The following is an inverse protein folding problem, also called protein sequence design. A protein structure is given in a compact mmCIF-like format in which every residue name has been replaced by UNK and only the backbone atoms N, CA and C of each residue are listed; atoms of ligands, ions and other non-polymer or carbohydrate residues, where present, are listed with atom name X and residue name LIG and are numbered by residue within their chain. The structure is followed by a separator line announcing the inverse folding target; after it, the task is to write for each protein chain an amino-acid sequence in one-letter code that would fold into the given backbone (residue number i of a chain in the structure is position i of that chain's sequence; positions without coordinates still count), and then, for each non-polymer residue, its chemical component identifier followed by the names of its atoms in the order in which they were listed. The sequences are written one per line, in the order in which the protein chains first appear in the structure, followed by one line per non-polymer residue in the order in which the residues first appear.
data_IF_887468509857
#
_entry.id   IF_887468509857
#
_cell.length_a   1.000
_cell.length_b   1.000
_cell.length_c   1.000
_cell.angle_alpha   90.00
_cell.angle_beta   90.00
_cell.angle_gamma   90.00
#
_symmetry.space_group_name_H-M   'P 1'
#
loop_
_entity.id
_entity.type
_entity.pdbx_description
1 polymer ?
#
# COMPACT_ATOMS: atom_id res chain seq x y z
N UNK A 1 -8.65 -26.17 5.89
CA UNK A 1 -8.11 -26.02 4.98
C UNK A 1 -6.75 -24.84 5.68
N UNK A 2 -5.83 -25.45 5.69
CA UNK A 2 -4.86 -24.17 6.61
C UNK A 2 -4.00 -23.34 5.05
N UNK A 3 -4.42 -22.37 4.68
CA UNK A 3 -4.43 -21.45 3.34
C UNK A 3 -2.81 -20.59 3.88
N UNK A 4 -1.98 -21.08 3.67
CA UNK A 4 -0.80 -20.56 3.43
C UNK A 4 -0.88 -19.08 3.12
N UNK A 5 -0.46 -17.89 3.88
CA UNK A 5 -0.35 -16.83 2.62
C UNK A 5 1.25 -16.83 2.65
N UNK A 6 1.10 -15.76 1.17
CA UNK A 6 2.87 -15.22 0.95
C UNK A 6 3.55 -14.80 2.24
N UNK A 7 4.33 -15.33 2.93
CA UNK A 7 5.11 -14.59 3.78
C UNK A 7 6.81 -14.38 3.09
N UNK A 8 7.95 -13.55 3.98
CA UNK A 8 9.09 -13.38 3.58
C UNK A 8 9.73 -14.81 4.60
N UNK A 9 10.68 -14.86 3.76
CA UNK A 9 11.75 -15.98 4.46
C UNK A 9 12.65 -15.31 5.87
N UNK A 10 12.75 -16.11 6.72
CA UNK A 10 13.71 -15.70 7.90
C UNK A 10 14.78 -15.27 7.99
N UNK A 11 15.19 -15.00 6.90
CA UNK A 11 16.29 -14.04 6.69
C UNK A 11 15.78 -12.92 6.22
N UNK A 12 15.30 -12.80 5.74
CA UNK A 12 14.95 -11.49 4.93
C UNK A 12 14.15 -10.71 6.34
N UNK A 13 12.93 -11.27 6.92
CA UNK A 13 12.60 -11.14 8.14
C UNK A 13 13.66 -10.68 9.43
N UNK A 14 14.65 -11.48 9.14
CA UNK A 14 15.95 -10.83 10.33
C UNK A 14 16.52 -9.95 9.88
N UNK A 15 16.98 -9.51 8.52
CA UNK A 15 17.58 -8.14 8.30
C UNK A 15 17.16 -7.35 7.91
N UNK A 16 15.86 -6.81 7.71
CA UNK A 16 14.77 -5.93 8.24
C UNK A 16 14.64 -5.03 9.11
N UNK A 17 14.65 -4.04 9.75
CA UNK A 17 14.01 -3.07 10.96
C UNK A 17 12.95 -3.24 10.97
N UNK A 18 12.17 -2.96 11.98
CA UNK A 18 10.55 -2.32 12.33
C UNK A 18 10.41 -1.39 12.50
N UNK A 19 9.09 -0.61 11.68
CA UNK A 19 8.46 0.44 11.66
C UNK A 19 7.45 0.95 11.97
N UNK A 20 6.69 1.91 12.91
CA UNK A 20 5.32 1.84 13.03
C UNK A 20 4.70 2.43 11.48
N UNK A 21 5.24 3.03 10.51
CA UNK A 21 4.97 3.26 9.34
C UNK A 21 5.13 2.81 8.13
N UNK A 22 5.17 2.06 7.25
CA UNK A 22 5.83 2.24 5.75
C UNK A 22 4.87 2.48 5.02
N UNK A 23 5.51 3.44 4.12
CA UNK A 23 5.00 4.42 2.87
C UNK A 23 5.31 3.99 1.90
N UNK A 24 4.27 3.47 1.36
CA UNK A 24 5.28 3.08 -0.58
C UNK A 24 4.94 4.25 -1.16
N UNK A 25 5.48 4.81 -2.32
CA UNK A 25 5.35 5.98 -3.06
C UNK A 25 5.46 6.00 -4.24
N UNK A 26 4.27 6.00 -4.99
CA UNK A 26 3.63 5.51 -6.32
C UNK A 26 4.65 6.59 -7.25
N UNK A 27 5.58 6.05 -8.17
CA UNK A 27 5.59 7.18 -9.29
C UNK A 27 5.81 6.62 -10.65
N UNK A 28 4.89 7.20 -11.82
CA UNK A 28 5.20 6.48 -12.71
C UNK A 28 4.84 7.91 -14.08
N UNK A 29 5.50 7.40 -14.79
CA UNK A 29 5.78 8.60 -16.28
C UNK A 29 4.20 8.54 -16.56
N UNK A 30 3.83 6.60 -17.44
CA UNK A 30 2.91 6.66 -18.93
C UNK A 30 1.71 6.97 -17.26
N UNK A 31 1.18 6.54 -16.64
CA UNK A 31 0.17 6.35 -16.24
C UNK A 31 0.37 7.44 -14.70
N UNK A 32 0.45 8.44 -14.66
CA UNK A 32 1.03 9.76 -14.15
C UNK A 32 -0.32 9.97 -13.06
N UNK A 33 -1.07 10.09 -13.33
CA UNK A 33 -2.94 10.55 -12.74
C UNK A 33 -3.11 9.87 -11.86
N UNK A 34 -2.47 8.48 -12.05
CA UNK A 34 -2.56 7.69 -10.76
C UNK A 34 -1.34 7.63 -9.36
N UNK A 35 -0.33 8.60 -9.62
CA UNK A 35 0.92 8.68 -8.70
C UNK A 35 0.45 9.04 -7.56
N UNK A 36 1.54 9.10 -6.53
CA UNK A 36 0.61 9.28 -5.13
C UNK A 36 1.16 10.85 -5.11
N UNK A 37 -0.02 11.74 -4.54
CA UNK A 37 0.04 12.88 -4.24
C UNK A 37 1.20 13.65 -2.91
N UNK A 38 1.09 14.86 -2.71
CA UNK A 38 2.38 15.21 -1.77
C UNK A 38 1.61 15.17 -0.50
N UNK A 39 0.11 14.64 -0.23
CA UNK A 39 0.03 14.00 0.92
C UNK A 39 0.65 12.93 1.93
N UNK A 40 1.44 12.50 1.67
CA UNK A 40 2.45 11.41 2.29
C UNK A 40 3.67 12.24 2.91
N UNK A 41 4.02 13.67 2.37
CA UNK A 41 4.99 13.94 3.16
C UNK A 41 4.75 14.14 4.83
N UNK A 42 3.58 13.85 5.04
CA UNK A 42 3.19 13.93 6.20
C UNK A 42 3.67 12.84 7.16
N UNK A 43 4.27 11.62 6.96
CA UNK A 43 4.92 11.04 7.41
C UNK A 43 6.36 11.19 7.46
N UNK A 44 7.03 12.42 7.34
CA UNK A 44 8.47 12.44 7.29
C UNK A 44 8.71 13.15 9.03
N UNK A 45 7.48 13.58 9.29
CA UNK A 45 7.39 14.20 11.03
C UNK A 45 7.66 13.08 12.00
N UNK A 46 7.08 11.53 11.20
CA UNK A 46 7.30 10.76 12.51
C UNK A 46 8.77 9.40 12.11
N UNK A 47 9.70 9.83 13.38
CA UNK A 47 10.78 9.00 13.82
C UNK A 47 10.95 7.40 13.42
N UNK A 48 9.54 6.94 13.37
CA UNK A 48 9.91 5.27 12.96
C UNK A 48 8.94 5.27 11.84
N UNK A 49 9.20 5.90 10.49
CA UNK A 49 9.02 5.84 9.24
C UNK A 49 9.59 5.39 8.49
N UNK A 50 9.46 4.70 7.39
CA UNK A 50 10.19 4.41 6.13
C UNK A 50 9.46 4.59 5.16
N UNK A 51 9.64 5.21 4.38
CA UNK A 51 9.38 5.81 2.92
C UNK A 51 10.22 5.18 1.54
N UNK A 52 9.47 3.95 0.98
CA UNK A 52 9.67 3.20 0.01
C UNK A 52 9.42 3.91 -1.29
N UNK A 53 10.38 4.79 -2.27
CA UNK A 53 9.92 5.26 -3.32
C UNK A 53 9.79 4.03 -4.53
N UNK A 54 8.44 3.91 -5.16
CA UNK A 54 8.52 2.85 -6.10
C UNK A 54 7.99 3.22 -7.06
N UNK A 55 9.70 4.11 -7.71
CA UNK A 55 9.85 5.14 -8.99
C UNK A 55 10.25 4.49 -10.07
N UNK A 56 10.28 5.27 -11.48
CA UNK A 56 10.92 4.61 -12.31
C UNK A 56 12.00 4.70 -12.18
N UNK A 57 12.38 5.67 -11.15
CA UNK A 57 13.98 6.80 -11.40
C UNK A 57 14.63 6.20 -10.46
N UNK A 58 14.26 5.35 -9.34
CA UNK A 58 15.07 5.09 -7.66
C UNK A 58 15.29 3.58 -8.14
N UNK A 59 15.96 3.21 -7.54
CA UNK A 59 16.55 1.60 -7.67
C UNK A 59 17.01 1.56 -5.95
N UNK A 60 16.27 1.35 -5.23
CA UNK A 60 16.52 0.34 -4.09
C UNK A 60 15.69 -0.55 -3.58
N UNK A 61 17.06 -1.43 -2.57
CA UNK A 61 16.47 -2.43 -2.50
C UNK A 61 15.29 -2.93 -2.34
N UNK A 62 14.73 -1.89 -1.74
CA UNK A 62 13.33 -2.93 -1.26
C UNK A 62 12.47 -2.06 -2.20
N UNK A 63 12.82 -1.60 -3.24
CA UNK A 63 11.83 -1.49 -4.27
C UNK A 63 12.10 -2.57 -5.82
N UNK A 64 13.20 -3.03 -5.40
CA UNK A 64 13.74 -4.28 -6.27
C UNK A 64 13.82 -5.77 -5.76
N UNK A 65 14.19 -5.79 -4.46
CA UNK A 65 13.86 -7.32 -3.98
C UNK A 65 12.51 -7.39 -3.34
N UNK A 66 11.73 -8.29 -3.89
CA UNK A 66 10.24 -8.44 -3.27
C UNK A 66 9.99 -8.98 -1.72
N UNK A 67 11.42 -10.00 -1.27
CA UNK A 67 11.37 -10.74 0.10
C UNK A 67 11.51 -10.02 1.16
N UNK A 68 12.49 -8.51 0.91
CA UNK A 68 12.60 -7.77 1.61
C UNK A 68 12.06 -6.62 1.73
N UNK A 69 10.77 -6.52 0.49
CA UNK A 69 10.00 -5.71 0.29
C UNK A 69 8.57 -6.37 1.48
N UNK A 70 8.66 -7.20 1.32
CA UNK A 70 7.62 -8.47 1.99
C UNK A 70 7.99 -8.32 3.62
N UNK A 71 9.18 -8.61 3.38
CA UNK A 71 9.42 -8.68 5.52
C UNK A 71 9.16 -7.19 5.67
N UNK A 72 9.54 -5.82 5.07
CA UNK A 72 9.52 -5.21 5.73
C UNK A 72 7.93 -4.79 5.95
N UNK A 73 7.31 -5.00 4.94
CA UNK A 73 5.60 -4.51 5.30
C UNK A 73 5.05 -5.86 6.40
N UNK A 74 5.89 -6.77 6.87
CA UNK A 74 5.62 -7.70 7.79
C UNK A 74 5.64 -7.09 8.76
N UNK A 75 7.06 -5.96 9.22
CA UNK A 75 7.55 -5.91 10.67
C UNK A 75 7.08 -4.59 10.55
N UNK A 76 6.00 -3.43 9.83
CA UNK A 76 5.42 -2.60 9.84
C UNK A 76 4.25 -2.65 10.62
N UNK A 77 3.84 -1.47 11.69
CA UNK A 77 2.79 -1.50 12.59
C UNK A 77 1.57 -1.06 11.52
N UNK A 78 1.76 -0.62 10.43
CA UNK A 78 0.72 0.02 9.26
C UNK A 78 1.55 0.49 8.36
N UNK A 79 0.90 -0.26 7.04
CA UNK A 79 1.64 -0.38 5.86
C UNK A 79 0.66 0.67 5.12
N UNK A 80 1.06 1.92 4.06
CA UNK A 80 0.57 2.91 3.53
C UNK A 80 0.91 2.75 1.92
N UNK A 81 -0.12 2.85 0.94
CA UNK A 81 -0.36 2.74 0.12
C UNK A 81 -1.54 3.41 -0.60
N UNK A 82 -1.06 3.82 -2.57
CA UNK A 82 -2.26 4.18 -3.41
C UNK A 82 -1.99 2.67 -4.19
N UNK A 83 -2.58 2.33 -5.08
CA UNK A 83 -3.02 1.11 -5.86
C UNK A 83 -1.86 0.93 -6.72
N UNK A 84 -1.19 0.35 -6.16
CA UNK A 84 0.24 -0.50 -7.24
C UNK A 84 0.36 -1.75 -6.86
N UNK A 85 1.50 -2.53 -7.85
CA UNK A 85 1.60 -3.97 -7.57
C UNK A 85 1.86 -4.41 -6.52
N UNK A 86 3.31 -3.37 -5.54
CA UNK A 86 3.47 -3.86 -4.20
C UNK A 86 2.36 -4.35 -3.21
N UNK A 87 1.46 -3.22 -3.43
CA UNK A 87 0.23 -3.63 -2.19
C UNK A 87 -0.32 -4.86 -2.67
N UNK A 88 -0.48 -5.85 -3.37
CA UNK A 88 -0.59 -7.15 -3.20
C UNK A 88 0.05 -8.21 -2.94
N UNK A 89 1.55 -7.55 -2.14
CA UNK A 89 1.76 -8.98 -0.82
C UNK A 89 1.15 -8.88 0.40
N UNK A 90 0.24 -7.41 0.79
CA UNK A 90 -0.16 -6.94 1.99
C UNK A 90 -1.78 -7.92 1.84
N UNK A 91 -2.47 -7.52 0.52
CA UNK A 91 -3.68 -7.94 -0.02
C UNK A 91 -3.90 -9.22 0.04
N UNK A 92 -2.56 -10.27 -0.19
CA UNK A 92 -2.76 -11.43 0.03
C UNK A 92 -2.56 -12.05 1.32
N UNK A 93 -2.01 -11.71 2.54
CA UNK A 93 -1.25 -11.53 3.59
C UNK A 93 -2.11 -11.15 4.66
N UNK A 94 -3.33 -11.94 5.65
CA UNK A 94 -4.11 -11.05 6.62
C UNK A 94 -3.32 -10.60 8.07
N UNK A 95 -1.76 -11.16 7.87
CA UNK A 95 -1.70 -10.59 9.41
C UNK A 95 -0.62 -9.45 8.96
N UNK A 96 -0.97 -8.97 7.52
CA UNK A 96 0.22 -7.51 7.68
C UNK A 96 -0.76 -6.06 6.82
N UNK A 97 -1.24 -5.31 8.58
CA UNK A 97 -2.17 -4.10 8.52
C UNK A 97 -1.51 -2.96 7.35
N UNK A 98 -2.95 -2.89 6.67
CA UNK A 98 -2.66 -1.60 5.18
C UNK A 98 -3.64 -0.81 5.59
N UNK A 99 -3.52 0.89 4.73
CA UNK A 99 -4.42 1.44 4.24
C UNK A 99 -4.23 1.85 2.88
N UNK A 100 -5.28 1.80 1.80
CA UNK A 100 -4.80 1.84 0.36
C UNK A 100 -5.80 3.18 0.07
N UNK A 101 -5.50 4.37 -0.06
CA UNK A 101 -6.00 5.54 -0.53
C UNK A 101 -6.37 5.47 -1.97
N UNK A 102 -6.93 6.59 -2.58
CA UNK A 102 -7.01 6.74 -4.09
C UNK A 102 -7.21 5.80 -4.75
N UNK A 103 -8.25 4.63 -4.69
CA UNK A 103 -8.67 3.42 -4.98
C UNK A 103 -9.17 3.86 -6.69
N UNK A 104 -9.41 4.93 -6.67
CA UNK A 104 -10.65 5.21 -7.88
C UNK A 104 -10.12 6.34 -8.34
N UNK A 105 -9.79 5.98 -9.53
CA UNK A 105 -9.28 7.23 -10.56
C UNK A 105 -9.97 7.52 -11.87
N UNK A 106 -10.70 8.28 -12.14
CA UNK A 106 -11.90 8.18 -13.32
C UNK A 106 -11.18 8.74 -14.86
N UNK A 107 -9.73 9.44 -14.34
CA UNK A 107 -9.25 9.68 -15.67
C UNK A 107 -8.47 8.45 -16.32
N UNK A 108 -8.58 7.43 -15.53
CA UNK A 108 -7.72 5.57 -15.91
C UNK A 108 -8.74 4.88 -15.56
N UNK A 109 -9.30 4.17 -17.34
CA UNK A 109 -10.39 3.18 -17.24
C UNK A 109 -10.05 2.36 -16.38
N UNK A 110 -9.30 1.64 -16.35
CA UNK A 110 -9.11 0.41 -15.19
C UNK A 110 -8.85 0.70 -13.71
N UNK A 111 -9.52 1.76 -13.60
CA UNK A 111 -9.04 2.45 -12.14
C UNK A 111 -10.37 3.30 -12.09
N UNK A 112 -11.90 3.42 -13.12
CA UNK A 112 -12.60 4.08 -12.57
C UNK A 112 -13.19 3.02 -11.62
N UNK A 113 -14.66 3.48 -10.75
CA UNK A 113 -15.53 2.91 -9.96
C UNK A 113 -16.32 1.74 -10.90
N UNK A 114 -16.88 2.22 -11.99
CA UNK A 114 -17.42 1.11 -13.04
C UNK A 114 -16.33 0.27 -12.90
N UNK A 115 -14.95 0.15 -13.58
CA UNK A 115 -14.32 -1.09 -13.62
C UNK A 115 -14.08 -1.86 -12.82
N UNK A 116 -13.68 -1.04 -11.17
CA UNK A 116 -13.69 -1.68 -9.88
C UNK A 116 -14.46 -2.21 -9.93
N UNK A 117 -16.07 -1.95 -9.90
CA UNK A 117 -17.59 -2.72 -9.66
C UNK A 117 -17.31 -4.06 -10.35
N UNK A 118 -16.77 -3.82 -12.00
CA UNK A 118 -17.31 -4.71 -12.46
C UNK A 118 -16.18 -5.90 -12.68
N UNK A 119 -14.95 -5.45 -12.37
CA UNK A 119 -13.84 -6.83 -12.68
C UNK A 119 -13.36 -6.98 -11.00
N UNK A 120 -13.71 -6.63 -9.99
CA UNK A 120 -13.21 -6.68 -8.85
C UNK A 120 -14.39 -6.95 -7.97
N UNK A 121 -15.68 -6.34 -8.65
CA UNK A 121 -16.69 -6.90 -7.52
C UNK A 121 -16.77 -6.20 -6.09
N UNK A 122 -16.07 -5.34 -6.38
CA UNK A 122 -15.89 -4.00 -4.87
C UNK A 122 -16.42 -2.80 -5.22
N UNK A 123 -17.36 -2.32 -4.03
CA UNK A 123 -18.37 -1.39 -4.45
C UNK A 123 -17.76 0.17 -3.59
N UNK A 124 -18.37 0.90 -4.20
CA UNK A 124 -17.53 2.56 -3.41
C UNK A 124 -17.86 1.86 -1.59
N UNK A 125 -16.73 2.48 -0.75
CA UNK A 125 -16.44 2.20 0.65
C UNK A 125 -16.46 1.56 0.67
N UNK A 126 -16.31 -0.28 0.32
CA UNK A 126 -15.73 -1.73 0.34
C UNK A 126 -14.21 -1.95 0.56
N UNK A 127 -14.12 -2.10 1.27
CA UNK A 127 -12.28 -3.16 1.18
C UNK A 127 -12.83 -4.53 0.26
N UNK A 128 -11.51 -5.20 -0.17
CA UNK A 128 -11.94 -6.57 -0.65
C UNK A 128 -12.59 -7.83 0.48
N UNK A 129 -13.10 -8.64 -0.13
CA UNK A 129 -13.77 -9.33 0.61
C UNK A 129 -12.96 -10.82 1.86
N UNK A 130 -12.19 -9.95 1.35
CA UNK A 130 -10.51 -11.16 2.18
C UNK A 130 -9.84 -10.55 2.89
N UNK A 131 -10.29 -8.97 2.67
CA UNK A 131 -9.46 -7.93 3.74
C UNK A 131 -9.85 -8.21 5.48
N UNK A 132 -9.06 -8.37 6.37
CA UNK A 132 -9.15 -8.52 7.65
C UNK A 132 -9.50 -6.68 8.07
N UNK A 133 -9.82 -7.00 9.44
CA UNK A 133 -10.02 -5.61 10.43
C UNK A 133 -9.30 -4.64 10.31
N UNK A 134 -7.88 -4.74 9.88
CA UNK A 134 -6.88 -4.21 9.86
C UNK A 134 -6.32 -3.61 8.71
N UNK A 135 -7.02 -4.10 8.01
CA UNK A 135 -6.72 -4.19 5.84
C UNK A 135 -7.87 -3.16 5.34
N UNK A 136 -7.74 -2.44 5.08
CA UNK A 136 -8.60 -1.13 4.78
C UNK A 136 -8.20 -0.33 3.28
N UNK A 137 -9.43 -0.70 2.01
CA UNK A 137 -9.23 0.47 1.28
C UNK A 137 -10.07 1.75 1.64
N UNK A 138 -9.65 2.93 1.32
CA UNK A 138 -10.11 4.58 1.19
C UNK A 138 -10.43 5.21 0.67
N UNK A 139 -12.03 5.53 0.25
CA UNK A 139 -12.10 5.81 -1.10
C UNK A 139 -12.47 7.27 -1.33
N UNK A 140 -11.07 7.86 -0.93
CA UNK A 140 -10.79 9.46 -0.60
C UNK A 140 -8.84 9.81 -1.25
N UNK A 141 -8.84 10.57 -1.75
CA UNK A 141 -7.69 10.64 -2.17
C UNK A 141 -6.75 10.69 -1.04
N UNK A 142 -5.42 11.04 -1.18
CA UNK A 142 -4.12 10.23 -0.63
C UNK A 142 -3.98 12.16 -0.65
N UNK A 143 -4.71 13.15 0.04
CA UNK A 143 -4.38 14.36 1.02
C UNK A 143 -4.04 14.64 2.16
N UNK A 144 -2.90 15.24 3.09
CA UNK A 144 -2.76 15.51 4.49
C UNK A 144 -3.88 15.25 5.19
N UNK A 145 -5.08 16.11 4.95
CA UNK A 145 -6.50 15.93 6.16
C UNK A 145 -6.80 14.49 5.46
N UNK A 146 -7.18 13.68 4.81
CA UNK A 146 -7.38 12.54 4.50
C UNK A 146 -6.62 11.38 5.31
N UNK A 147 -5.26 11.56 5.22
CA UNK A 147 -4.57 10.58 5.77
C UNK A 147 -4.60 10.49 7.49
N UNK A 148 -4.16 12.04 8.01
CA UNK A 148 -4.81 12.31 9.15
C UNK A 148 -5.79 12.08 9.78
N UNK A 149 -7.04 12.06 9.47
CA UNK A 149 -8.26 11.60 9.30
C UNK A 149 -8.41 9.75 9.77
N UNK A 150 -7.25 9.31 8.92
CA UNK A 150 -7.38 8.02 9.23
C UNK A 150 -6.67 7.46 10.33
N UNK A 151 -5.25 8.42 10.75
CA UNK A 151 -4.73 7.94 11.70
C UNK A 151 -4.93 8.02 12.44
N UNK A 152 -5.97 8.64 13.06
CA UNK A 152 -7.40 8.94 14.68
C UNK A 152 -7.76 7.61 15.08
#
# INVERSE_FOLDING_TARGET
EDFGHITAGKMALDSVKSYDHVVTIRECSYQSQRNSGDGWDIFRKYDKTLIIPDTETMFTLQNVNIELRMATYQKAGMNWFIPNGPLGLCVFNPTIPYRCFKIVNENYKQTSEMFVKRVYGIKRDMSPKIATKDQKYIWKEDTVENILEEMR
#
